data_IF_380636493728
#
_entry.id   IF_380636493728
#
_cell.length_a   1.000
_cell.length_b   1.000
_cell.length_c   1.000
_cell.angle_alpha   90.00
_cell.angle_beta   90.00
_cell.angle_gamma   90.00
#
_symmetry.space_group_name_H-M   'P 1'
#
loop_
_entity.id
_entity.type
_entity.pdbx_description
1 polymer ?
#
# COMPACT_ATOMS: atom_id res chain seq x y z
N UNK A 1 -2.35 51.34 -7.97
CA UNK A 1 -2.33 50.39 -8.45
C UNK A 1 -1.98 49.36 -7.24
N UNK A 2 -2.26 48.75 -6.04
CA UNK A 2 -2.13 47.67 -5.15
C UNK A 2 -2.17 46.53 -5.67
N UNK A 3 -0.62 46.48 -5.34
CA UNK A 3 -0.29 44.74 -5.71
C UNK A 3 -0.78 44.17 -4.74
N UNK A 4 -1.43 43.91 -5.25
CA UNK A 4 -2.76 41.90 -4.79
C UNK A 4 -1.72 40.96 -4.42
N UNK A 5 -0.42 40.71 -3.78
CA UNK A 5 0.47 39.53 -3.07
C UNK A 5 -0.40 38.78 -3.40
N UNK A 6 -0.61 37.64 -3.72
CA UNK A 6 -1.33 36.42 -3.60
C UNK A 6 -0.41 35.82 -1.96
N UNK A 7 -1.90 34.87 -1.64
CA UNK A 7 -1.13 34.39 -0.07
C UNK A 7 -0.68 33.70 -0.29
N UNK A 8 0.50 33.44 0.40
CA UNK A 8 1.09 32.21 0.86
C UNK A 8 0.90 30.99 0.71
N UNK A 9 1.66 29.80 0.10
CA UNK A 9 1.29 28.61 -0.07
C UNK A 9 1.82 27.82 0.27
N UNK A 10 1.38 26.63 1.04
CA UNK A 10 2.60 25.82 2.26
C UNK A 10 2.10 24.34 1.53
N UNK A 11 2.56 23.38 0.98
CA UNK A 11 2.92 22.31 0.82
C UNK A 11 3.18 21.33 2.43
N UNK A 12 2.03 20.56 2.37
CA UNK A 12 2.41 19.83 3.41
C UNK A 12 2.18 18.08 3.42
N UNK A 13 3.13 17.06 3.85
CA UNK A 13 2.83 15.79 3.32
C UNK A 13 2.23 15.05 5.07
N UNK A 14 1.30 14.30 5.17
CA UNK A 14 0.90 13.45 6.13
C UNK A 14 1.30 12.12 5.94
N UNK A 15 1.41 11.41 6.68
CA UNK A 15 1.46 10.03 7.32
C UNK A 15 0.04 9.49 7.35
N UNK A 16 -0.39 8.52 6.56
CA UNK A 16 -2.01 8.09 6.81
C UNK A 16 -1.70 6.35 6.84
N UNK A 17 -2.58 5.98 7.94
CA UNK A 17 -3.39 4.80 7.85
C UNK A 17 -4.73 4.66 8.17
N UNK A 18 -5.24 3.56 7.15
CA UNK A 18 -6.67 2.98 7.15
C UNK A 18 -6.79 1.61 7.12
N UNK A 19 -7.71 1.26 7.63
CA UNK A 19 -8.42 -0.18 7.30
C UNK A 19 -9.36 0.24 6.53
N UNK A 20 -8.95 -0.77 5.15
CA UNK A 20 -9.37 -0.18 3.87
C UNK A 20 -10.89 -1.14 3.89
N UNK A 21 -11.34 -1.94 4.69
CA UNK A 21 -12.34 -3.14 4.28
C UNK A 21 -13.36 -2.72 4.16
N UNK A 22 -14.28 -1.11 4.55
CA UNK A 22 -15.19 -0.52 4.50
C UNK A 22 -14.99 0.27 3.19
N UNK A 23 -14.14 0.67 2.24
CA UNK A 23 -13.89 1.40 1.20
C UNK A 23 -13.71 0.62 -0.22
N UNK A 24 -14.35 1.25 -0.98
CA UNK A 24 -13.90 0.70 -2.36
C UNK A 24 -12.48 1.32 -2.96
N UNK A 25 -11.32 1.20 -2.08
CA UNK A 25 -9.97 1.70 -2.22
C UNK A 25 -9.57 3.12 -1.65
N UNK A 26 -8.78 3.82 -2.58
CA UNK A 26 -8.31 4.88 -2.46
C UNK A 26 -8.68 6.01 -3.16
N UNK A 27 -9.09 5.87 -4.47
CA UNK A 27 -9.09 6.70 -5.26
C UNK A 27 -10.37 7.27 -5.00
N UNK A 28 -10.95 8.34 -4.87
CA UNK A 28 -12.22 9.65 -4.79
C UNK A 28 -12.96 8.65 -6.45
N UNK A 29 -13.98 8.00 -6.37
CA UNK A 29 -15.23 7.82 -7.57
C UNK A 29 -16.24 8.61 -7.29
N UNK A 30 -17.16 8.27 -8.18
CA UNK A 30 -18.54 8.82 -8.00
C UNK A 30 -19.51 7.94 -7.20
N UNK A 31 -20.10 7.70 -6.36
CA UNK A 31 -21.23 7.12 -6.20
C UNK A 31 -20.63 6.19 -5.07
N UNK A 32 -19.48 6.05 -4.49
CA UNK A 32 -18.29 5.07 -3.54
C UNK A 32 -17.73 5.64 -2.55
N UNK A 33 -17.77 5.39 -1.13
CA UNK A 33 -16.49 5.61 -0.07
C UNK A 33 -15.64 5.53 -1.03
N UNK A 34 -14.66 6.59 -0.88
CA UNK A 34 -13.14 6.04 -0.45
C UNK A 34 -12.45 6.51 0.86
N UNK A 35 -10.96 6.44 0.52
CA UNK A 35 -10.41 7.13 1.76
C UNK A 35 -9.51 8.62 1.39
N UNK A 36 -9.53 8.56 0.32
CA UNK A 36 -9.12 10.38 -0.09
C UNK A 36 -10.20 10.77 -0.02
N UNK A 37 -11.69 10.64 -0.07
CA UNK A 37 -12.36 11.90 -0.18
C UNK A 37 -12.83 12.10 1.56
N UNK A 38 -12.90 10.67 2.42
CA UNK A 38 -12.98 11.64 3.66
C UNK A 38 -11.97 12.03 4.13
N UNK A 39 -10.55 11.69 3.41
CA UNK A 39 -9.55 12.40 3.92
C UNK A 39 -9.34 13.96 3.10
N UNK A 40 -9.47 14.06 2.43
CA UNK A 40 -9.82 15.37 1.47
C UNK A 40 -11.04 16.72 2.30
N UNK A 41 -11.96 15.32 2.72
CA UNK A 41 -13.30 16.49 3.73
C UNK A 41 -12.86 16.83 4.63
N UNK A 42 -12.50 16.11 5.56
CA UNK A 42 -11.66 16.50 6.99
C UNK A 42 -10.75 17.48 6.75
N UNK A 43 -9.49 17.52 5.72
CA UNK A 43 -8.67 18.11 5.47
C UNK A 43 -9.11 19.87 5.41
N UNK A 44 -10.49 19.62 4.36
CA UNK A 44 -10.88 21.01 3.90
C UNK A 44 -11.35 21.92 4.83
N UNK A 45 -12.35 20.99 5.66
CA UNK A 45 -12.91 21.34 7.12
C UNK A 45 -11.82 22.28 8.26
N UNK A 46 -10.70 21.94 8.11
CA UNK A 46 -9.57 21.99 8.91
C UNK A 46 -8.86 23.55 8.20
N UNK A 47 -8.62 23.32 7.10
CA UNK A 47 -8.05 24.23 5.98
C UNK A 47 -9.22 25.43 6.12
N UNK A 48 -10.22 25.51 5.99
CA UNK A 48 -11.51 26.31 5.53
C UNK A 48 -11.35 26.54 4.03
N UNK A 49 -11.03 25.66 3.61
CA UNK A 49 -11.00 25.56 2.06
C UNK A 49 -10.85 24.32 1.29
N UNK A 50 -10.73 24.24 0.17
CA UNK A 50 -11.06 22.91 -0.61
C UNK A 50 -9.46 22.36 -0.63
N UNK A 51 -9.44 21.10 -0.44
CA UNK A 51 -8.13 20.80 -0.73
C UNK A 51 -8.64 19.02 -1.15
N UNK A 52 -7.24 19.36 -1.89
CA UNK A 52 -6.66 18.03 -3.10
C UNK A 52 -5.86 17.53 -2.45
N UNK A 53 -5.68 15.86 -2.47
CA UNK A 53 -4.60 15.30 -1.73
C UNK A 53 -4.25 14.42 -2.85
N UNK A 54 -2.51 14.42 -2.93
CA UNK A 54 -1.70 13.00 -3.81
C UNK A 54 -1.32 11.93 -3.25
N UNK A 55 -1.81 10.80 -3.12
CA UNK A 55 -1.03 10.06 -2.91
C UNK A 55 0.11 9.07 -3.20
N UNK A 56 1.27 8.50 -2.29
CA UNK A 56 2.66 7.61 -2.57
C UNK A 56 1.93 6.71 -3.89
N UNK A 57 0.81 5.90 -3.62
CA UNK A 57 0.32 4.87 -4.16
C UNK A 57 -1.01 4.76 -4.03
N UNK A 58 -2.25 4.09 -5.05
CA UNK A 58 -3.31 4.28 -4.53
C UNK A 58 -3.04 2.50 -4.35
N UNK A 59 -4.79 2.05 -3.59
CA UNK A 59 -5.10 0.52 -3.14
C UNK A 59 -6.19 0.59 -4.04
N UNK A 60 -6.25 -1.27 -3.84
CA UNK A 60 -7.79 -1.42 -4.05
C UNK A 60 -8.39 -1.26 -3.05
N UNK A 61 -9.56 -2.03 -3.56
CA UNK A 61 -11.10 -2.09 -2.52
C UNK A 61 -10.90 -3.28 -1.46
N UNK A 62 -10.77 -2.47 -0.72
CA UNK A 62 -10.32 -3.95 0.64
C UNK A 62 -9.50 -3.62 1.13
N UNK A 63 -8.18 -2.74 0.56
CA UNK A 63 -6.96 -3.01 0.94
C UNK A 63 -6.40 -1.77 1.93
N UNK A 64 -5.97 -2.46 3.09
CA UNK A 64 -4.86 -1.08 3.73
C UNK A 64 -3.79 -0.93 4.05
N UNK A 65 -3.44 0.61 4.90
CA UNK A 65 -2.49 1.23 4.60
C UNK A 65 -1.96 1.69 5.90
N UNK A 66 -0.51 1.24 6.50
CA UNK A 66 -0.37 1.64 7.65
C UNK A 66 0.69 2.80 7.27
N UNK A 67 1.13 2.66 5.97
CA UNK A 67 2.34 3.45 5.58
C UNK A 67 1.92 4.38 4.83
N UNK A 68 0.81 4.71 4.00
CA UNK A 68 0.52 5.30 3.27
C UNK A 68 0.92 6.89 3.74
N UNK A 69 1.32 7.67 2.26
CA UNK A 69 2.07 8.71 2.29
C UNK A 69 1.20 10.08 1.61
N UNK A 70 0.38 10.69 1.87
CA UNK A 70 0.03 11.96 1.01
C UNK A 70 0.43 13.34 1.22
N UNK A 71 0.44 14.49 0.29
CA UNK A 71 0.86 15.51 0.01
C UNK A 71 -0.27 16.73 -0.24
N UNK A 72 -0.41 17.75 0.23
CA UNK A 72 -1.28 18.95 -0.33
C UNK A 72 -1.46 19.89 -0.33
N UNK A 73 -1.12 21.04 -0.84
CA UNK A 73 -0.96 22.50 -0.70
C UNK A 73 -2.11 23.22 -0.46
N UNK A 74 -2.03 24.24 0.51
CA UNK A 74 -2.57 24.91 1.06
C UNK A 74 -2.36 26.56 1.39
N UNK A 75 -3.50 27.65 1.55
CA UNK A 75 -3.22 28.75 1.74
C UNK A 75 -3.21 29.00 3.30
N UNK A 76 -3.88 28.42 4.09
CA UNK A 76 -4.25 27.96 5.50
C UNK A 76 -3.14 27.60 6.35
N UNK A 77 -2.44 28.74 7.20
CA UNK A 77 -1.54 28.42 8.56
C UNK A 77 -2.00 27.73 9.28
N UNK A 78 -1.59 26.77 9.54
CA UNK A 78 -2.37 26.29 10.44
C UNK A 78 -0.97 25.48 11.66
N UNK A 79 -0.56 25.17 12.86
CA UNK A 79 -0.36 24.28 13.83
C UNK A 79 -0.13 22.89 13.48
N UNK A 80 0.70 22.28 13.78
CA UNK A 80 1.18 20.45 13.49
C UNK A 80 -0.11 19.74 13.89
N UNK A 81 -0.79 20.49 15.65
CA UNK A 81 -1.47 19.65 15.91
C UNK A 81 -2.89 19.92 14.82
N UNK A 82 -3.37 20.77 14.67
CA UNK A 82 -4.72 20.79 13.69
C UNK A 82 -4.81 19.53 12.48
N UNK A 83 -3.31 19.80 11.91
CA UNK A 83 -3.27 18.86 10.70
C UNK A 83 -3.57 17.20 11.20
N UNK A 84 -3.08 16.90 12.25
CA UNK A 84 -2.71 16.13 13.35
C UNK A 84 -4.56 15.43 13.99
N UNK A 85 -4.32 16.58 14.96
CA UNK A 85 -5.15 15.93 16.15
C UNK A 85 -6.68 16.21 15.63
N UNK A 86 -6.47 17.87 14.55
CA UNK A 86 -7.69 17.87 14.06
C UNK A 86 -8.40 17.74 12.98
N UNK A 87 -7.40 16.91 12.09
CA UNK A 87 -8.21 16.50 11.29
C UNK A 87 -8.82 15.16 11.58
N UNK A 88 -7.95 14.19 12.49
CA UNK A 88 -8.59 13.01 12.96
C UNK A 88 -10.08 12.95 13.92
N UNK A 89 -9.81 14.08 14.45
CA UNK A 89 -11.59 14.70 14.86
C UNK A 89 -12.44 14.74 14.23
N UNK A 90 -12.35 14.66 12.67
CA UNK A 90 -13.01 15.02 11.24
C UNK A 90 -12.80 13.52 10.51
N UNK A 91 -12.04 12.38 11.10
CA UNK A 91 -11.97 11.57 10.12
C UNK A 91 -13.15 9.96 10.98
N UNK A 92 -13.56 9.64 10.23
CA UNK A 92 -14.08 8.13 10.59
C UNK A 92 -13.10 7.62 11.18
N UNK A 93 -13.25 7.10 12.26
CA UNK A 93 -12.65 6.25 12.78
C UNK A 93 -11.57 5.17 12.50
N UNK A 94 -11.64 4.53 11.17
CA UNK A 94 -10.98 3.74 10.19
C UNK A 94 -9.96 4.23 9.50
N UNK A 95 -9.91 5.83 9.40
CA UNK A 95 -8.78 6.46 8.85
C UNK A 95 -7.87 7.29 9.71
N UNK A 96 -6.95 7.52 10.01
CA UNK A 96 -6.47 8.25 10.85
C UNK A 96 -4.44 9.07 10.21
N UNK A 97 -4.88 10.52 10.63
CA UNK A 97 -3.33 11.17 10.13
C UNK A 97 -2.63 10.49 11.62
N UNK A 98 -0.94 10.01 11.05
CA UNK A 98 -0.29 9.59 11.81
C UNK A 98 0.93 10.54 12.33
N UNK A 99 1.30 11.14 11.07
CA UNK A 99 2.45 12.15 11.25
C UNK A 99 2.19 13.44 10.38
N UNK A 100 2.74 14.77 10.61
CA UNK A 100 2.89 16.05 9.99
C UNK A 100 4.01 16.35 9.30
N UNK A 101 4.54 16.74 8.43
CA UNK A 101 5.92 17.24 7.92
C UNK A 101 5.37 18.20 6.89
N UNK A 102 5.97 19.94 6.97
CA UNK A 102 6.12 20.57 5.88
C UNK A 102 7.19 20.21 5.17
N UNK A 103 7.24 20.24 3.72
CA UNK A 103 7.98 19.52 2.75
C UNK A 103 8.46 21.18 2.06
N UNK A 104 9.45 20.89 0.70
CA UNK A 104 10.00 21.89 -0.08
C UNK A 104 8.76 21.74 -1.34
N UNK A 105 8.91 22.78 -2.00
CA UNK A 105 7.77 22.64 -3.50
C UNK A 105 8.25 21.72 -3.98
N UNK A 106 9.52 21.03 -4.14
CA UNK A 106 9.64 20.10 -5.14
C UNK A 106 9.01 18.56 -4.41
N UNK A 107 8.60 18.86 -3.27
CA UNK A 107 8.34 16.90 -2.63
C UNK A 107 6.49 16.25 -3.88
N UNK A 108 6.60 15.67 -3.84
CA UNK A 108 5.36 15.16 -4.24
C UNK A 108 5.77 13.31 -3.71
N UNK A 109 4.30 13.28 -3.42
CA UNK A 109 4.18 12.21 -2.55
C UNK A 109 4.53 10.57 -3.56
N UNK A 110 3.63 11.26 -4.66
CA UNK A 110 4.31 9.68 -5.92
C UNK A 110 5.59 9.95 -6.21
N UNK A 111 5.81 11.23 -7.07
CA UNK A 111 6.62 11.23 -8.32
C UNK A 111 8.29 11.48 -7.50
N UNK A 112 8.72 11.72 -6.11
CA UNK A 112 9.49 11.93 -5.15
C UNK A 112 9.50 10.21 -4.63
N UNK A 113 8.71 9.44 -4.54
CA UNK A 113 8.58 8.20 -3.89
C UNK A 113 10.07 7.36 -4.87
N UNK A 114 10.73 6.81 -4.06
CA UNK A 114 11.89 5.66 -4.50
C UNK A 114 11.10 4.50 -4.55
N UNK A 115 10.66 4.21 -3.86
CA UNK A 115 10.46 2.57 -3.26
C UNK A 115 8.54 2.56 -2.54
N UNK A 116 7.83 1.85 -2.90
CA UNK A 116 7.10 1.15 -1.87
C UNK A 116 6.72 -0.20 -1.44
N UNK A 117 6.40 -0.71 -0.07
CA UNK A 117 6.74 -2.12 0.81
C UNK A 117 5.31 -2.28 1.29
N UNK A 118 4.84 -3.54 0.41
CA UNK A 118 3.96 -4.15 1.05
C UNK A 118 4.02 -5.02 1.96
N UNK A 119 3.18 -5.68 2.49
CA UNK A 119 2.81 -7.16 3.41
C UNK A 119 1.59 -7.43 3.23
N UNK A 120 1.67 -8.61 2.81
CA UNK A 120 0.51 -9.34 2.94
C UNK A 120 0.29 -10.62 3.45
N UNK A 121 -1.02 -10.74 4.49
CA UNK A 121 -1.11 -11.45 5.76
C UNK A 121 -1.62 -12.45 5.33
N UNK A 122 -1.36 -13.80 5.52
CA UNK A 122 -2.29 -14.77 5.70
C UNK A 122 -2.28 -15.79 6.92
N UNK A 123 -3.17 -15.91 7.15
CA UNK A 123 -3.90 -16.74 8.35
C UNK A 123 -3.91 -18.03 8.23
N UNK A 124 -2.55 -19.02 8.10
CA UNK A 124 -2.43 -19.82 7.45
C UNK A 124 -3.32 -20.88 9.21
N UNK A 125 -4.15 -21.26 8.77
CA UNK A 125 -4.74 -22.08 9.95
C UNK A 125 -6.31 -23.01 9.38
N UNK A 126 -6.35 -24.30 10.03
CA UNK A 126 -7.39 -25.17 9.36
C UNK A 126 -8.94 -24.45 9.58
N UNK A 127 -9.26 -23.17 10.42
CA UNK A 127 -10.26 -23.14 11.19
C UNK A 127 -10.10 -21.77 11.08
N UNK A 128 -11.09 -20.78 10.35
CA UNK A 128 -11.08 -19.37 10.01
C UNK A 128 -11.23 -18.99 11.16
N UNK A 129 -10.20 -17.31 11.14
CA UNK A 129 -9.93 -16.49 11.96
C UNK A 129 -11.58 -15.68 12.61
N UNK A 130 -11.60 -14.62 13.70
CA UNK A 130 -13.24 -14.18 13.78
C UNK A 130 -12.63 -12.61 13.89
N UNK A 131 -11.82 -12.41 14.85
CA UNK A 131 -10.78 -11.60 15.21
C UNK A 131 -9.77 -11.03 13.76
N UNK A 132 -9.73 -9.76 13.08
CA UNK A 132 -9.01 -9.53 11.87
C UNK A 132 -9.71 -10.48 10.89
N UNK A 133 -10.77 -10.73 10.42
CA UNK A 133 -11.62 -11.54 9.70
C UNK A 133 -11.42 -10.70 7.88
N UNK A 134 -11.04 -9.11 8.12
CA UNK A 134 -10.92 -8.20 7.45
C UNK A 134 -9.65 -8.04 7.13
N UNK A 135 -8.83 -8.15 8.43
CA UNK A 135 -7.28 -7.99 8.21
C UNK A 135 -6.48 -8.67 7.89
N UNK A 136 -7.00 -10.14 7.78
CA UNK A 136 -5.86 -10.83 6.94
C UNK A 136 -6.88 -12.22 5.91
N UNK A 137 -5.74 -13.00 5.45
CA UNK A 137 -6.38 -13.90 4.16
C UNK A 137 -6.39 -15.21 5.03
N UNK A 138 -7.71 -15.80 5.18
CA UNK A 138 -7.68 -17.00 5.77
C UNK A 138 -7.22 -18.29 4.66
N UNK A 139 -6.37 -18.74 4.87
CA UNK A 139 -5.89 -19.88 3.74
C UNK A 139 -5.68 -21.27 4.95
N UNK A 140 -6.83 -22.58 4.40
CA UNK A 140 -6.63 -23.88 5.40
C UNK A 140 -5.70 -24.54 5.47
N UNK A 141 -5.16 -24.61 3.85
CA UNK A 141 -3.88 -25.65 3.71
C UNK A 141 -2.95 -25.82 4.81
N UNK A 142 -1.77 -26.41 4.79
CA UNK A 142 -0.91 -25.93 5.25
C UNK A 142 0.21 -25.65 4.49
N UNK A 143 1.16 -24.25 4.88
CA UNK A 143 1.77 -23.66 3.91
C UNK A 143 3.09 -24.44 4.29
N UNK A 144 3.89 -24.01 3.56
CA UNK A 144 5.37 -23.69 3.57
C UNK A 144 6.31 -22.91 3.27
N UNK A 145 6.10 -21.72 4.04
CA UNK A 145 6.51 -20.62 4.10
C UNK A 145 8.23 -20.50 3.68
N UNK A 146 9.00 -21.43 3.85
CA UNK A 146 10.36 -21.51 3.40
C UNK A 146 10.61 -21.80 1.64
N UNK A 147 9.39 -22.83 1.02
CA UNK A 147 9.54 -23.34 -0.09
C UNK A 147 9.06 -21.85 -0.45
N UNK A 148 7.59 -21.27 -0.02
CA UNK A 148 7.51 -20.04 -0.93
C UNK A 148 8.85 -18.73 -1.14
N UNK A 149 9.50 -18.80 0.26
CA UNK A 149 10.63 -17.68 0.04
C UNK A 149 11.62 -17.79 -1.21
N UNK A 150 11.71 -19.55 -1.28
CA UNK A 150 13.02 -19.66 -1.96
C UNK A 150 12.60 -19.73 -3.45
N UNK A 151 10.91 -19.80 -3.99
CA UNK A 151 10.18 -19.84 -5.12
C UNK A 151 10.28 -18.58 -5.59
N UNK A 152 10.26 -17.19 -4.57
CA UNK A 152 10.18 -15.64 -4.59
C UNK A 152 11.32 -15.58 -4.60
N UNK A 153 12.65 -15.99 -4.83
CA UNK A 153 13.61 -15.32 -5.14
C UNK A 153 13.66 -14.78 -6.68
N UNK A 154 13.55 -15.63 -7.56
CA UNK A 154 13.71 -15.39 -8.82
C UNK A 154 12.63 -13.93 -9.39
N UNK A 155 11.84 -13.34 -8.51
CA UNK A 155 11.70 -11.95 -8.86
C UNK A 155 11.98 -11.13 -8.64
N UNK A 156 13.36 -11.34 -7.93
CA UNK A 156 14.54 -10.28 -7.75
C UNK A 156 14.74 -9.29 -8.84
N UNK A 157 15.05 -7.89 -8.72
CA UNK A 157 15.56 -6.92 -9.61
C UNK A 157 14.79 -6.60 -10.64
N UNK A 158 15.28 -6.76 -11.41
CA UNK A 158 14.51 -5.96 -12.82
C UNK A 158 13.99 -6.66 -13.68
N UNK A 159 12.45 -7.16 -13.57
CA UNK A 159 11.90 -7.68 -14.13
C UNK A 159 10.55 -7.51 -15.45
N UNK A 160 9.56 -8.03 -16.20
CA UNK A 160 9.15 -7.89 -16.84
C UNK A 160 7.68 -8.91 -15.85
N UNK A 161 7.00 -8.15 -14.81
CA UNK A 161 5.77 -8.63 -14.85
C UNK A 161 4.65 -9.05 -15.12
N UNK A 162 4.18 -8.99 -16.54
CA UNK A 162 3.54 -8.94 -17.21
C UNK A 162 2.64 -10.33 -16.87
N UNK A 163 3.10 -11.32 -16.71
CA UNK A 163 2.33 -12.98 -15.66
C UNK A 163 1.47 -12.33 -14.30
N UNK A 164 2.04 -11.46 -13.64
CA UNK A 164 1.16 -10.48 -12.28
C UNK A 164 0.95 -9.51 -12.46
N UNK A 165 0.44 -8.63 -13.97
CA UNK A 165 -0.25 -7.95 -14.12
C UNK A 165 -1.66 -8.23 -14.14
N UNK A 166 -2.67 -7.11 -14.04
CA UNK A 166 -4.30 -7.13 -14.11
C UNK A 166 -4.34 -6.75 -15.43
N UNK A 167 -5.09 -7.46 -16.04
CA UNK A 167 -5.27 -7.26 -17.65
C UNK A 167 -6.08 -5.69 -18.37
N UNK A 168 -6.74 -5.17 -17.14
CA UNK A 168 -7.02 -3.61 -17.18
C UNK A 168 -5.95 -2.64 -16.82
N UNK A 169 -4.86 -3.34 -16.47
CA UNK A 169 -3.83 -2.03 -16.08
C UNK A 169 -3.16 -1.17 -16.61
N UNK A 170 -3.12 0.08 -16.30
CA UNK A 170 -3.14 1.67 -17.02
C UNK A 170 -1.82 1.96 -17.27
N UNK A 171 -0.79 1.14 -16.74
CA UNK A 171 0.43 1.45 -16.27
C UNK A 171 1.21 0.92 -18.04
N UNK A 172 2.03 2.08 -18.39
CA UNK A 172 2.61 2.12 -19.89
C UNK A 172 3.76 0.96 -19.91
N UNK A 173 4.60 0.17 -19.02
CA UNK A 173 5.07 -0.76 -18.93
C UNK A 173 5.29 -1.73 -17.87
N UNK A 174 5.47 -3.29 -18.20
CA UNK A 174 5.29 -4.18 -17.19
C UNK A 174 6.57 -3.95 -16.34
N UNK A 175 7.44 -3.36 -16.25
CA UNK A 175 8.90 -3.94 -15.93
C UNK A 175 8.88 -3.21 -14.27
N UNK A 176 9.37 -4.05 -13.49
CA UNK A 176 9.56 -3.22 -12.28
C UNK A 176 10.67 -4.13 -11.47
N UNK A 177 11.38 -3.05 -10.79
CA UNK A 177 12.52 -3.63 -10.06
C UNK A 177 12.02 -4.06 -8.46
N UNK A 178 12.24 -5.26 -8.37
CA UNK A 178 11.93 -5.80 -7.24
C UNK A 178 13.28 -5.66 -5.88
N UNK A 179 13.19 -5.31 -5.03
CA UNK A 179 14.55 -4.57 -4.18
C UNK A 179 14.86 -5.85 -2.85
N UNK A 180 13.12 -6.47 -2.37
CA UNK A 180 13.47 -7.46 -1.78
C UNK A 180 11.89 -8.57 -1.99
N UNK A 181 12.10 -9.16 -1.42
CA UNK A 181 10.54 -10.55 -1.48
C UNK A 181 11.05 -11.24 -0.10
N UNK A 182 10.54 -11.43 0.73
CA UNK A 182 10.83 -12.07 1.56
C UNK A 182 9.30 -12.89 2.45
N UNK A 183 9.73 -14.56 2.41
CA UNK A 183 8.40 -14.86 2.86
C UNK A 183 8.33 -15.38 4.11
N UNK A 184 8.20 -15.05 5.43
CA UNK A 184 8.43 -15.43 6.61
C UNK A 184 6.65 -15.97 7.93
N UNK A 185 6.81 -17.08 8.45
CA UNK A 185 6.38 -17.51 9.41
C UNK A 185 5.78 -16.42 10.78
N UNK A 186 4.84 -16.52 11.41
CA UNK A 186 5.03 -16.05 12.54
C UNK A 186 3.86 -16.63 13.48
N UNK A 187 4.09 -17.84 13.99
CA UNK A 187 2.82 -18.45 14.26
C UNK A 187 1.73 -18.85 13.66
N UNK A 188 0.74 -18.60 13.48
CA UNK A 188 -0.54 -19.28 12.60
C UNK A 188 -0.22 -18.53 11.36
N UNK A 189 0.68 -16.80 11.44
CA UNK A 189 0.87 -16.16 10.25
C UNK A 189 1.96 -16.33 9.73
N UNK A 190 1.44 -16.02 8.16
CA UNK A 190 2.40 -16.11 6.92
C UNK A 190 2.36 -14.91 6.17
N UNK A 191 3.67 -14.38 6.29
CA UNK A 191 4.04 -13.11 5.84
C UNK A 191 4.36 -12.90 4.58
N UNK A 192 4.22 -12.38 3.68
CA UNK A 192 4.90 -11.81 2.08
C UNK A 192 5.23 -10.62 2.40
N UNK A 193 6.75 -10.24 2.32
CA UNK A 193 7.10 -8.85 2.53
C UNK A 193 7.77 -8.62 1.00
N UNK A 194 7.15 -7.23 0.66
CA UNK A 194 7.89 -6.88 -0.97
C UNK A 194 7.83 -5.33 -1.01
N UNK A 195 9.45 -5.41 -0.74
CA UNK A 195 9.65 -3.18 -1.78
C UNK A 195 10.18 -3.93 -3.08
N UNK A 196 9.27 -2.56 -4.08
CA UNK A 196 10.01 -2.69 -5.23
C UNK A 196 9.88 -1.05 -5.55
N UNK A 197 10.00 -0.28 -6.56
CA UNK A 197 10.31 1.05 -6.84
C UNK A 197 8.47 1.33 -7.10
N UNK A 198 8.16 0.42 -7.79
CA UNK A 198 7.04 0.68 -8.20
C UNK A 198 6.30 -0.80 -8.42
N UNK A 199 4.52 -0.97 -8.27
CA UNK A 199 3.80 -1.74 -8.72
C UNK A 199 2.80 -1.60 -9.87
N UNK A 200 3.00 -2.77 -10.84
CA UNK A 200 1.56 -2.90 -11.70
C UNK A 200 0.76 -3.46 -10.54
N UNK A 201 -0.59 -3.15 -11.48
CA UNK A 201 -2.09 -3.11 -10.71
C UNK A 201 -2.14 -4.75 -10.36
N UNK A 202 -2.96 -5.46 -9.24
CA UNK A 202 -2.31 -6.36 -8.42
C UNK A 202 -1.47 -7.22 -9.03
N UNK A 203 -0.29 -6.64 -8.41
CA UNK A 203 0.99 -7.19 -8.68
C UNK A 203 1.18 -8.00 -7.52
N UNK A 204 1.14 -7.70 -6.44
CA UNK A 204 1.06 -8.37 -5.25
C UNK A 204 0.34 -9.28 -4.88
N UNK A 205 -0.80 -9.42 -4.94
CA UNK A 205 -1.61 -10.05 -5.07
C UNK A 205 -1.64 -11.54 -5.91
N UNK A 206 -1.54 -10.89 -7.20
CA UNK A 206 -0.91 -11.87 -8.26
C UNK A 206 -0.06 -12.98 -7.47
N UNK A 207 1.18 -12.31 -7.55
CA UNK A 207 2.20 -12.75 -6.60
C UNK A 207 2.30 -14.04 -5.68
N UNK A 208 1.51 -13.51 -4.78
CA UNK A 208 1.05 -14.39 -3.39
C UNK A 208 0.28 -15.45 -4.00
N UNK A 209 -1.19 -15.26 -4.80
CA UNK A 209 -1.55 -16.01 -4.82
C UNK A 209 -0.66 -17.45 -5.69
N UNK A 210 0.12 -17.20 -6.37
CA UNK A 210 0.71 -18.16 -6.79
C UNK A 210 1.61 -18.66 -6.26
N UNK A 211 2.45 -17.78 -5.05
CA UNK A 211 3.10 -18.36 -4.14
C UNK A 211 2.37 -19.25 -3.36
N UNK A 212 1.10 -19.04 -2.47
CA UNK A 212 0.26 -20.08 -2.16
C UNK A 212 0.13 -21.63 -3.12
N UNK A 213 0.35 -21.43 -4.63
CA UNK A 213 0.19 -23.11 -4.80
C UNK A 213 1.62 -23.52 -4.62
N UNK A 214 2.45 -22.80 -4.38
CA UNK A 214 3.70 -23.50 -4.70
C UNK A 214 3.57 -23.65 -2.62
N UNK A 215 3.39 -23.07 -2.01
CA UNK A 215 3.84 -23.26 -0.43
C UNK A 215 2.54 -24.42 0.06
N UNK A 216 1.67 -25.00 -1.03
CA UNK A 216 0.61 -25.78 -0.18
C UNK A 216 0.90 -26.97 -1.55
N UNK A 217 1.89 -26.75 -1.70
CA UNK A 217 2.96 -28.17 -3.00
C UNK A 217 2.02 -28.74 -3.80
N UNK A 218 1.17 -27.86 -4.16
CA UNK A 218 0.44 -28.09 -5.90
C UNK A 218 1.22 -27.60 -7.06
N UNK A 219 2.23 -26.98 -6.48
CA UNK A 219 3.12 -26.28 -7.74
C UNK A 219 4.64 -26.27 -7.25
N UNK A 220 5.42 -27.17 -8.49
CA UNK A 220 6.86 -26.73 -7.69
C UNK A 220 7.59 -25.34 -7.64
N UNK A 221 8.75 -25.58 -7.05
CA UNK A 221 8.96 -24.15 -6.54
C UNK A 221 9.98 -23.29 -7.80
N UNK A 222 10.39 -24.32 -9.36
CA UNK A 222 10.55 -23.34 -10.32
C UNK A 222 8.96 -22.83 -11.18
N UNK A 223 7.82 -23.14 -10.76
CA UNK A 223 6.74 -22.55 -10.93
C UNK A 223 6.76 -21.29 -11.28
N UNK A 224 7.52 -20.07 -10.36
CA UNK A 224 7.18 -19.15 -10.26
C UNK A 224 7.98 -18.58 -11.02
N UNK A 225 9.13 -18.85 -11.42
CA UNK A 225 10.23 -18.96 -12.45
C UNK A 225 9.62 -18.53 -14.14
N UNK A 226 8.94 -19.68 -14.24
CA UNK A 226 8.38 -19.84 -15.39
C UNK A 226 7.40 -19.32 -15.68
N UNK A 227 6.52 -19.05 -15.01
CA UNK A 227 5.36 -17.82 -14.79
C UNK A 227 5.92 -16.37 -14.90
N UNK A 228 7.01 -15.84 -14.52
CA UNK A 228 7.47 -14.68 -15.08
C UNK A 228 8.05 -14.92 -16.66
N UNK A 229 8.61 -16.19 -16.83
CA UNK A 229 9.23 -15.95 -18.11
C UNK A 229 8.37 -16.14 -19.45
N UNK A 230 7.36 -17.02 -19.10
CA UNK A 230 5.90 -16.64 -19.69
C UNK A 230 5.64 -15.47 -20.27
N UNK A 231 5.26 -14.19 -19.57
CA UNK A 231 5.14 -13.29 -19.61
C UNK A 231 3.02 -13.37 -19.89
N UNK A 232 2.44 -13.97 -19.17
CA UNK A 232 1.50 -14.17 -19.37
C UNK A 232 -0.04 -14.48 -18.27
N UNK A 233 -0.59 -13.63 -18.14
CA UNK A 233 -1.34 -13.47 -17.04
C UNK A 233 -2.97 -15.02 -17.11
N UNK A 234 -2.49 -15.42 -17.59
CA UNK A 234 -3.68 -16.42 -17.76
C UNK A 234 -2.97 -18.27 -16.80
N UNK A 235 -2.14 -18.03 -17.11
CA UNK A 235 -1.34 -19.00 -16.45
C UNK A 235 -0.78 -19.02 -14.93
N UNK A 236 -1.11 -18.24 -14.39
CA UNK A 236 -0.81 -17.42 -12.84
C UNK A 236 -1.90 -17.75 -12.42
N UNK A 237 -1.49 -18.51 -10.94
CA UNK A 237 -3.06 -18.43 -10.04
C UNK A 237 -3.92 -17.10 -9.91
N UNK A 238 -5.00 -17.28 -9.67
CA UNK A 238 -6.27 -16.37 -9.23
C UNK A 238 -5.50 -15.39 -8.15
N UNK A 239 -5.86 -14.27 -8.50
CA UNK A 239 -5.54 -13.08 -7.80
C UNK A 239 -5.83 -13.28 -6.17
N UNK A 240 -4.82 -13.32 -4.98
CA UNK A 240 -5.19 -13.23 -3.85
C UNK A 240 -6.38 -12.05 -2.93
N UNK A 241 -7.03 -12.34 -2.01
CA UNK A 241 -8.34 -11.59 -1.81
C UNK A 241 -7.54 -10.08 -1.32
N UNK A 242 -7.94 -9.27 -1.05
CA UNK A 242 -7.54 -7.87 -0.50
C UNK A 242 -7.21 -8.08 0.56
N UNK A 243 -8.09 -8.48 1.54
CA UNK A 243 -7.86 -8.54 2.97
C UNK A 243 -6.83 -8.77 4.02
N UNK A 244 -5.76 -8.91 3.16
CA UNK A 244 -4.45 -9.68 3.58
C UNK A 244 -3.08 -8.81 3.25
N UNK A 245 -3.49 -7.55 2.50
CA UNK A 245 -2.52 -6.48 2.16
C UNK A 245 -2.67 -5.54 2.56
N UNK A 246 -1.42 -4.99 2.62
CA UNK A 246 -1.27 -3.84 3.74
C UNK A 246 -0.07 -3.15 2.65
N UNK A 247 -0.91 -1.55 2.43
CA UNK A 247 0.98 -0.74 1.82
C UNK A 247 1.22 0.11 3.35
N UNK A 248 2.52 -0.63 3.62
CA UNK A 248 3.29 -0.59 4.70
C UNK A 248 4.61 0.63 5.20
N UNK A 249 5.34 0.97 3.93
CA UNK A 249 6.35 1.82 4.16
C UNK A 249 6.16 2.48 2.46
N UNK A 250 6.41 3.34 2.27
CA UNK A 250 7.28 4.38 1.13
C UNK A 250 8.28 4.99 1.30
N UNK A 251 9.13 4.57 0.66
CA UNK A 251 10.74 5.02 0.59
C UNK A 251 10.62 7.13 -0.10
N UNK A 252 11.24 7.70 0.63
CA UNK A 252 11.66 9.12 -0.26
C UNK A 252 13.32 9.22 0.28
N UNK A 253 13.96 10.19 -0.83
CA UNK A 253 15.02 10.69 -0.91
C UNK A 253 15.18 11.50 0.55
N UNK A 254 16.49 10.95 1.49
CA UNK A 254 16.58 11.55 2.71
C UNK A 254 16.95 12.92 3.01
N UNK A 255 16.62 13.76 2.44
CA UNK A 255 16.65 15.58 2.35
C UNK A 255 15.14 16.14 2.65
N UNK A 256 14.12 14.88 2.41
CA UNK A 256 13.19 15.40 3.19
C UNK A 256 12.80 15.31 4.48
N UNK A 257 13.80 14.39 4.86
CA UNK A 257 13.67 14.22 6.79
C UNK A 257 12.36 13.77 7.32
N UNK A 258 11.57 12.53 6.12
CA UNK A 258 10.12 12.45 6.97
C UNK A 258 9.86 11.51 7.84
N UNK A 259 9.17 11.72 9.03
CA UNK A 259 8.89 10.99 10.12
C UNK A 259 8.86 9.04 9.68
N UNK A 260 9.57 8.65 10.54
CA UNK A 260 9.85 7.12 10.43
C UNK A 260 8.84 6.57 11.71
N UNK A 261 7.96 5.88 11.20
CA UNK A 261 6.84 4.89 11.82
C UNK A 261 7.08 3.74 12.11
N UNK A 262 6.98 2.90 13.18
CA UNK A 262 6.86 1.53 13.58
C UNK A 262 6.21 1.22 12.17
N UNK A 263 6.98 -0.22 11.58
CA UNK A 263 6.68 -0.81 10.77
C UNK A 263 5.16 -1.33 11.30
N UNK A 264 4.10 -1.33 10.25
CA UNK A 264 3.32 -2.13 10.58
C UNK A 264 2.80 -3.44 9.35
N UNK A 265 1.60 -3.93 9.90
CA UNK A 265 -0.07 -3.97 11.08
C UNK A 265 1.25 -4.09 12.32
N UNK A 266 0.49 -3.46 13.33
CA UNK A 266 1.23 -3.91 14.87
C UNK A 266 0.62 -4.95 15.39
N UNK A 267 0.15 -6.05 14.64
CA UNK A 267 -0.57 -7.06 15.32
C UNK A 267 0.81 -8.20 14.93
N UNK A 268 1.39 -7.80 14.58
CA UNK A 268 2.62 -8.50 14.15
C UNK A 268 3.44 -8.53 14.88
N UNK A 269 3.97 -9.01 15.83
CA UNK A 269 5.50 -8.93 16.33
C UNK A 269 6.70 -9.18 15.50
N UNK A 270 7.91 -8.67 15.41
CA UNK A 270 8.87 -8.34 15.13
C UNK A 270 10.14 -9.90 15.53
#
# INVERSE_FOLDING_TARGET
MSDQQQPPVYKIALGIEYDGSKYYGWQRQNEVRSVQEKLEKALSQVANEPITVFCAGRTDAGVHGTGQVVHFETTALRKDAAWTLGVNANLPGDIAVRWVKAVPDDFHARFSATARRYRYIIYNHRLRPAVLSKGVTHFYEPLDAERMHRAAQCLLGENDFTSFRAVQCQSRTPWRNVMHINVTRHGPYVVVDIKANAFVHHMVRNIVGSLMEVGAHNQPESWIAELLAAKDRTLAAATAKAEGLYLVAVDYPDRYDLPKTPMGPLFLAD
#
